data_IF_059579480830
#
_entry.id   IF_059579480830
#
_cell.length_a   1.000
_cell.length_b   1.000
_cell.length_c   1.000
_cell.angle_alpha   90.00
_cell.angle_beta   90.00
_cell.angle_gamma   90.00
#
_symmetry.space_group_name_H-M   'P 1'
#
loop_
_entity.id
_entity.type
_entity.pdbx_description
1 polymer ?
#
# COMPACT_ATOMS: atom_id res chain seq x y z
N UNK A 1 12.29 -25.72 5.81
CA UNK A 1 13.06 -25.80 6.82
C UNK A 1 13.78 -25.03 7.59
N UNK A 2 14.76 -24.84 7.27
CA UNK A 2 15.81 -24.16 7.70
C UNK A 2 15.43 -22.48 8.25
N UNK A 3 15.79 -21.85 7.06
CA UNK A 3 15.37 -20.34 7.07
C UNK A 3 13.91 -19.82 7.42
N UNK A 4 12.84 -21.01 7.33
CA UNK A 4 11.62 -20.48 8.19
C UNK A 4 11.61 -21.10 9.67
N UNK A 5 12.54 -21.68 9.90
CA UNK A 5 13.34 -21.99 11.69
C UNK A 5 13.81 -20.79 12.26
N UNK A 6 14.68 -19.80 11.07
CA UNK A 6 15.54 -19.17 11.49
C UNK A 6 14.38 -17.60 11.86
N UNK A 7 13.72 -17.92 10.72
CA UNK A 7 13.10 -16.41 10.98
C UNK A 7 12.21 -16.45 11.92
N UNK A 8 11.06 -17.98 12.09
CA UNK A 8 10.82 -17.88 13.64
C UNK A 8 11.31 -17.99 15.08
N UNK A 9 12.71 -18.08 15.21
CA UNK A 9 13.21 -17.69 16.26
C UNK A 9 13.52 -16.63 16.04
N UNK A 10 14.01 -15.81 15.11
CA UNK A 10 14.12 -14.21 15.30
C UNK A 10 13.11 -13.44 15.48
N UNK A 11 11.96 -13.91 15.28
CA UNK A 11 10.82 -13.10 15.67
C UNK A 11 9.95 -13.44 17.08
N UNK A 12 10.51 -14.62 17.45
CA UNK A 12 10.40 -15.10 18.79
C UNK A 12 10.89 -14.31 20.13
N UNK A 13 12.28 -14.18 19.74
CA UNK A 13 13.13 -13.26 20.18
C UNK A 13 12.75 -11.87 19.97
N UNK A 14 12.38 -11.33 19.21
CA UNK A 14 11.93 -9.95 19.41
C UNK A 14 10.32 -9.60 19.24
N UNK A 15 9.14 -10.52 20.25
CA UNK A 15 8.09 -10.99 20.47
C UNK A 15 7.19 -10.09 19.62
N UNK A 16 7.39 -10.41 17.79
CA UNK A 16 6.42 -10.01 16.96
C UNK A 16 5.88 -11.18 16.13
N UNK A 17 4.77 -10.60 15.47
CA UNK A 17 4.04 -12.28 15.03
C UNK A 17 4.63 -11.97 13.01
N UNK A 18 5.45 -13.44 12.85
CA UNK A 18 6.41 -13.72 12.35
C UNK A 18 5.00 -14.44 10.72
N UNK A 19 4.10 -14.23 11.35
CA UNK A 19 2.39 -15.36 10.53
C UNK A 19 1.60 -13.93 9.87
N UNK A 20 1.61 -12.38 10.44
CA UNK A 20 1.39 -11.63 9.91
C UNK A 20 1.67 -10.68 8.86
N UNK A 21 0.99 -9.48 8.20
CA UNK A 21 0.95 -8.79 7.03
C UNK A 21 0.01 -8.06 7.55
N UNK A 22 -0.47 -7.10 8.17
CA UNK A 22 -1.16 -5.98 8.46
C UNK A 22 -0.62 -4.50 7.50
N UNK A 23 0.62 -4.36 7.20
CA UNK A 23 0.98 -3.69 6.53
C UNK A 23 0.89 -3.59 5.11
N UNK A 24 -0.07 -4.72 4.54
CA UNK A 24 -0.72 -4.11 3.54
C UNK A 24 -1.64 -3.58 2.97
N UNK A 25 -2.62 -3.61 4.20
CA UNK A 25 -4.27 -3.19 3.98
C UNK A 25 -4.52 -1.86 3.32
N UNK A 26 -3.71 -0.98 4.30
CA UNK A 26 -4.28 0.97 3.69
C UNK A 26 -3.31 0.84 2.61
N UNK A 27 -2.73 0.27 1.77
CA UNK A 27 -2.30 0.48 0.49
C UNK A 27 -3.11 -0.37 -0.80
N UNK A 28 -3.82 -1.09 -0.22
CA UNK A 28 -4.93 -1.84 -0.78
C UNK A 28 -6.11 -0.84 -0.63
N UNK A 29 -5.89 -0.32 0.38
CA UNK A 29 -7.56 0.73 0.99
C UNK A 29 -7.43 2.04 -0.39
N UNK A 30 -5.99 2.99 -0.19
CA UNK A 30 -5.80 3.73 -1.09
C UNK A 30 -5.57 3.72 -2.04
N UNK A 31 -5.20 2.66 -3.32
CA UNK A 31 -5.31 2.02 -4.15
C UNK A 31 -6.59 1.72 -4.85
N UNK A 32 -7.61 0.74 -4.26
CA UNK A 32 -8.94 0.92 -4.21
C UNK A 32 -9.46 2.15 -4.51
N UNK A 33 -9.48 3.37 -3.27
CA UNK A 33 -10.16 4.80 -3.31
C UNK A 33 -9.64 5.38 -4.56
N UNK A 34 -8.50 4.91 -5.10
CA UNK A 34 -7.81 6.02 -6.28
C UNK A 34 -8.37 5.76 -7.78
N UNK A 35 -8.75 4.55 -8.10
CA UNK A 35 -9.59 3.66 -9.16
C UNK A 35 -10.11 4.85 -9.62
N UNK A 36 -11.53 5.52 -8.92
CA UNK A 36 -11.99 6.24 -10.07
C UNK A 36 -11.34 7.37 -10.64
N UNK A 37 -10.24 7.83 -10.05
CA UNK A 37 -9.77 9.58 -10.03
C UNK A 37 -8.75 9.43 -11.09
N UNK A 38 -7.97 8.07 -11.13
CA UNK A 38 -7.06 7.47 -12.43
C UNK A 38 -7.79 7.41 -13.30
N UNK A 39 -9.34 7.16 -13.13
CA UNK A 39 -10.21 6.88 -15.03
C UNK A 39 -10.77 8.34 -15.01
N UNK A 40 -10.40 8.91 -14.66
CA UNK A 40 -10.86 10.45 -14.66
C UNK A 40 -12.94 10.37 -13.94
N UNK A 41 -13.02 9.44 -13.66
CA UNK A 41 -14.94 9.38 -12.91
C UNK A 41 -14.92 10.63 -12.05
N UNK A 42 -13.71 10.68 -10.73
CA UNK A 42 -14.22 11.50 -9.33
C UNK A 42 -12.88 12.14 -9.53
N UNK A 43 -12.76 13.09 -8.60
CA UNK A 43 -11.96 14.32 -8.16
C UNK A 43 -11.89 13.79 -6.83
N UNK A 44 -10.73 12.59 -6.47
CA UNK A 44 -10.91 12.65 -5.22
C UNK A 44 -9.56 13.59 -4.04
N UNK A 45 -10.59 14.17 -2.84
CA UNK A 45 -9.54 15.07 -2.08
C UNK A 45 -8.41 14.13 -1.22
N UNK A 46 -7.35 13.55 -2.23
CA UNK A 46 -6.47 13.54 -2.00
C UNK A 46 -5.00 14.70 -1.19
N UNK A 47 -4.16 14.45 -0.69
CA UNK A 47 -3.10 15.32 -0.64
C UNK A 47 -2.60 15.95 -1.65
N UNK A 48 -1.80 17.52 -1.68
CA UNK A 48 -1.34 17.91 -2.74
C UNK A 48 -0.43 16.89 -3.42
N UNK A 49 0.45 16.51 -3.54
CA UNK A 49 1.39 15.07 -3.56
C UNK A 49 0.88 14.46 -4.95
N UNK A 50 -0.18 13.84 -4.33
CA UNK A 50 -1.07 12.58 -5.35
C UNK A 50 -2.04 13.27 -6.14
N UNK A 51 -2.55 14.27 -5.78
CA UNK A 51 -3.56 15.33 -6.87
C UNK A 51 -1.71 15.97 -7.86
N UNK A 52 -1.23 16.42 -7.82
CA UNK A 52 0.03 16.65 -9.01
C UNK A 52 0.02 15.50 -9.27
N UNK A 53 0.29 14.46 -9.05
CA UNK A 53 1.16 13.20 -9.87
C UNK A 53 -0.18 12.82 -10.95
N UNK A 54 -1.93 12.96 -10.20
CA UNK A 54 -3.17 12.38 -11.14
C UNK A 54 -3.05 13.15 -11.67
N UNK A 55 -2.86 14.72 -11.90
CA UNK A 55 -2.72 15.85 -13.06
C UNK A 55 -1.97 15.40 -14.31
N UNK A 56 -1.05 15.14 -13.64
CA UNK A 56 0.59 14.63 -14.39
C UNK A 56 -0.13 13.17 -15.57
N UNK A 57 -0.49 12.33 -15.02
CA UNK A 57 -0.99 11.18 -15.19
C UNK A 57 -2.26 11.24 -16.57
N UNK A 58 -3.02 12.62 -16.40
CA UNK A 58 -4.06 13.20 -16.61
C UNK A 58 -3.53 13.82 -18.22
N UNK A 59 -2.38 14.58 -18.36
CA UNK A 59 -1.78 15.11 -18.99
C UNK A 59 -1.13 14.20 -20.46
N UNK A 60 -0.73 12.73 -19.48
CA UNK A 60 -0.29 11.81 -20.79
C UNK A 60 -1.13 11.08 -21.77
N UNK A 61 -2.58 10.98 -21.27
CA UNK A 61 -3.27 9.82 -21.30
C UNK A 61 -4.80 10.81 -22.61
#
# INVERSE_FOLDING_TARGET
ALYEHRIFTEAAIWNINAFDQWGVELGKELATGLVPSVKGIENNQADPSTNGFLQHLGSLA
#
